data_IF_580752631956
#
_entry.id   IF_580752631956
#
_cell.length_a   1.000
_cell.length_b   1.000
_cell.length_c   1.000
_cell.angle_alpha   90.00
_cell.angle_beta   90.00
_cell.angle_gamma   90.00
#
_symmetry.space_group_name_H-M   'P 1'
#
loop_
_entity.id
_entity.type
_entity.pdbx_description
1 polymer ?
#
# COMPACT_ATOMS: atom_id res chain seq x y z
N UNK A 1 -43.37 8.15 -3.56
CA UNK A 1 -42.55 6.63 -3.02
C UNK A 1 -41.31 6.85 -3.44
N UNK A 2 -40.64 6.01 -2.91
CA UNK A 2 -38.91 6.39 -3.23
C UNK A 2 -39.22 5.87 -4.80
N UNK A 3 -38.01 6.43 -5.88
CA UNK A 3 -38.39 5.62 -7.40
C UNK A 3 -37.32 4.22 -7.21
N UNK A 4 -37.48 3.72 -8.15
CA UNK A 4 -36.84 2.37 -8.10
C UNK A 4 -34.97 2.79 -8.02
N UNK A 5 -34.11 1.75 -7.37
CA UNK A 5 -32.89 2.52 -7.83
C UNK A 5 -32.58 1.82 -9.36
N UNK A 6 -31.74 2.97 -9.76
CA UNK A 6 -30.96 2.90 -11.13
C UNK A 6 -30.46 2.02 -11.36
N UNK A 7 -30.44 1.00 -12.58
CA UNK A 7 -29.93 0.10 -12.78
C UNK A 7 -29.30 -0.13 -14.16
N UNK A 8 -28.36 -0.67 -14.77
CA UNK A 8 -28.17 -0.34 -15.87
C UNK A 8 -27.19 -2.28 -15.83
N UNK A 9 -27.77 -3.06 -16.98
CA UNK A 9 -27.02 -4.50 -17.50
C UNK A 9 -25.87 -4.13 -18.22
N UNK A 10 -25.13 -4.77 -18.09
CA UNK A 10 -23.95 -4.99 -18.88
C UNK A 10 -23.55 -6.30 -18.96
N UNK A 11 -23.25 -7.16 -20.00
CA UNK A 11 -22.35 -8.18 -20.25
C UNK A 11 -20.83 -8.35 -20.96
N UNK A 12 -20.37 -8.66 -19.55
CA UNK A 12 -19.17 -9.06 -19.62
C UNK A 12 -18.39 -10.39 -19.29
N UNK A 13 -17.53 -10.42 -19.96
CA UNK A 13 -17.04 -12.04 -20.45
C UNK A 13 -18.30 -13.27 -19.90
N UNK A 14 -19.08 -12.81 -20.50
CA UNK A 14 -20.13 -13.92 -21.23
C UNK A 14 -21.37 -13.80 -20.11
N UNK A 15 -20.86 -12.59 -19.09
CA UNK A 15 -22.13 -13.14 -17.70
C UNK A 15 -22.90 -11.83 -17.67
N UNK A 16 -23.85 -11.80 -17.44
CA UNK A 16 -24.81 -10.47 -17.27
C UNK A 16 -24.53 -9.78 -15.57
N UNK A 17 -24.25 -8.65 -15.12
CA UNK A 17 -23.84 -7.75 -13.95
C UNK A 17 -24.79 -6.55 -14.64
N UNK A 18 -25.51 -6.53 -13.48
CA UNK A 18 -26.41 -5.22 -13.32
C UNK A 18 -26.17 -4.47 -12.25
N UNK A 19 -25.03 -3.61 -12.51
CA UNK A 19 -24.59 -2.02 -12.18
C UNK A 19 -26.33 -1.36 -11.35
N UNK A 20 -25.45 -1.25 -9.88
CA UNK A 20 -26.56 -0.75 -9.17
C UNK A 20 -26.55 0.72 -9.04
N UNK A 21 -27.16 1.68 -9.05
CA UNK A 21 -26.92 3.54 -9.31
C UNK A 21 -25.72 3.76 -9.91
N UNK A 22 -25.97 3.58 -11.17
CA UNK A 22 -24.68 3.68 -12.57
C UNK A 22 -24.57 5.02 -12.32
N UNK A 23 -25.25 6.12 -12.72
CA UNK A 23 -24.67 7.73 -12.36
C UNK A 23 -24.30 8.34 -11.19
N UNK A 24 -24.07 7.41 -9.74
CA UNK A 24 -23.97 8.07 -8.83
C UNK A 24 -22.37 8.46 -9.08
N UNK A 25 -22.21 9.69 -9.02
CA UNK A 25 -20.50 10.64 -9.31
C UNK A 25 -20.13 10.09 -8.20
N UNK A 26 -18.31 9.25 -8.68
CA UNK A 26 -17.63 9.07 -7.75
C UNK A 26 -16.62 10.31 -7.27
N UNK A 27 -16.14 10.45 -8.48
CA UNK A 27 -15.04 11.73 -8.98
C UNK A 27 -15.87 13.10 -8.93
N UNK A 28 -16.21 13.95 -7.93
CA UNK A 28 -17.08 14.93 -8.40
C UNK A 28 -16.22 16.22 -8.89
N UNK A 29 -14.67 15.82 -9.34
CA UNK A 29 -13.98 17.11 -9.74
C UNK A 29 -14.19 16.78 -11.30
N UNK A 30 -14.05 15.17 -11.31
CA UNK A 30 -14.46 15.07 -13.02
C UNK A 30 -15.76 14.78 -13.60
N UNK A 31 -16.85 14.35 -12.76
CA UNK A 31 -18.08 14.48 -12.72
C UNK A 31 -17.97 12.43 -13.56
N UNK A 32 -16.77 11.43 -13.25
CA UNK A 32 -16.98 10.53 -13.31
C UNK A 32 -17.70 9.50 -12.04
N UNK A 33 -18.72 8.79 -12.88
CA UNK A 33 -19.79 7.75 -12.20
C UNK A 33 -19.14 6.71 -12.13
N UNK A 34 -20.01 5.90 -11.14
CA UNK A 34 -19.78 4.28 -11.00
C UNK A 34 -19.56 3.46 -12.15
N UNK A 35 -20.36 3.50 -13.17
CA UNK A 35 -20.61 3.30 -14.28
C UNK A 35 -19.33 3.52 -15.18
N UNK A 36 -18.43 4.49 -15.18
CA UNK A 36 -17.01 4.79 -15.62
C UNK A 36 -16.27 3.83 -14.84
N UNK A 37 -16.11 4.21 -13.48
CA UNK A 37 -15.31 2.67 -13.26
C UNK A 37 -15.04 1.37 -13.30
N UNK A 38 -16.59 0.80 -13.36
CA UNK A 38 -16.83 -0.17 -13.97
C UNK A 38 -16.36 -0.50 -15.32
N UNK A 39 -16.58 0.18 -16.06
CA UNK A 39 -16.41 -0.05 -17.40
C UNK A 39 -14.91 0.75 -17.89
N UNK A 40 -13.86 1.23 -16.95
CA UNK A 40 -12.53 1.69 -17.06
C UNK A 40 -12.21 -0.33 -16.41
N UNK A 41 -12.64 -0.63 -15.43
CA UNK A 41 -11.80 -2.25 -15.39
C UNK A 41 -11.99 -3.31 -16.39
N UNK A 42 -13.57 -2.69 -16.94
CA UNK A 42 -13.70 -4.07 -18.13
C UNK A 42 -12.68 -3.49 -19.20
N UNK A 43 -12.46 -2.03 -20.09
CA UNK A 43 -11.78 -1.90 -20.88
C UNK A 43 -10.09 -2.29 -20.63
N UNK A 44 -9.55 -2.37 -19.45
CA UNK A 44 -8.05 -2.86 -18.81
C UNK A 44 -8.11 -4.05 -18.32
N UNK A 45 -8.60 -4.97 -18.63
CA UNK A 45 -9.12 -6.17 -17.73
C UNK A 45 -7.97 -7.07 -17.40
N UNK A 46 -7.60 -7.24 -18.94
CA UNK A 46 -6.80 -8.04 -18.96
C UNK A 46 -5.14 -8.04 -18.68
N UNK A 47 -4.98 -6.67 -18.29
CA UNK A 47 -3.74 -6.20 -17.75
C UNK A 47 -4.17 -6.08 -16.12
N UNK A 48 -5.51 -5.72 -15.62
CA UNK A 48 -5.70 -5.55 -14.13
C UNK A 48 -6.00 -6.89 -13.67
N UNK A 49 -5.97 -8.22 -14.41
CA UNK A 49 -6.13 -9.27 -14.17
C UNK A 49 -4.68 -10.19 -13.73
N UNK A 50 -3.36 -9.40 -14.76
CA UNK A 50 -2.30 -9.83 -14.40
C UNK A 50 -1.48 -9.66 -13.31
N UNK A 51 -1.79 -8.31 -12.78
CA UNK A 51 -1.25 -7.57 -11.73
C UNK A 51 -2.24 -8.31 -10.22
N UNK A 52 -3.93 -8.64 -10.27
CA UNK A 52 -4.99 -9.27 -9.15
C UNK A 52 -5.78 -10.24 -9.55
N UNK A 53 -5.77 -10.59 -11.04
CA UNK A 53 -6.04 -11.87 -10.96
C UNK A 53 -5.38 -13.26 -10.28
N UNK A 54 -6.34 -14.17 -9.90
CA UNK A 54 -5.68 -15.37 -9.07
C UNK A 54 -5.07 -15.04 -7.72
N UNK A 55 -5.32 -13.74 -7.51
CA UNK A 55 -5.16 -13.71 -6.01
C UNK A 55 -5.81 -13.33 -4.91
N UNK A 56 -5.99 -13.88 -3.98
CA UNK A 56 -6.63 -13.06 -2.69
C UNK A 56 -6.63 -11.12 -2.88
N UNK A 57 -7.72 -10.69 -2.86
CA UNK A 57 -8.17 -9.54 -2.57
C UNK A 57 -8.89 -8.60 -1.46
N UNK A 58 -8.01 -7.80 -0.54
CA UNK A 58 -8.76 -6.94 0.00
C UNK A 58 -9.79 -5.92 -0.82
N UNK A 59 -11.11 -6.14 -0.32
CA UNK A 59 -11.93 -4.98 -1.00
C UNK A 59 -11.75 -3.75 0.02
N UNK A 60 -11.17 -2.58 -1.07
CA UNK A 60 -11.30 -0.91 -0.56
C UNK A 60 -12.36 -0.22 -0.89
N UNK A 61 -13.65 -0.03 -0.18
CA UNK A 61 -14.72 0.53 -1.01
C UNK A 61 -15.12 1.66 -0.54
N UNK A 62 -15.05 2.13 -1.24
CA UNK A 62 -15.87 3.75 -1.68
C UNK A 62 -17.21 3.94 -1.89
N UNK A 63 -18.12 3.65 -0.90
CA UNK A 63 -19.44 3.69 -1.64
C UNK A 63 -20.28 5.01 -1.74
N UNK A 64 -19.91 5.76 -1.27
CA UNK A 64 -20.25 7.70 -1.76
C UNK A 64 -19.24 8.28 -2.25
N UNK A 65 -18.03 7.54 -3.23
CA UNK A 65 -17.19 7.94 -3.91
C UNK A 65 -16.14 8.56 -2.71
N UNK A 66 -15.36 9.17 -3.88
CA UNK A 66 -13.43 9.69 -3.20
C UNK A 66 -13.60 10.43 -2.05
N UNK A 67 -15.06 11.52 -1.39
CA UNK A 67 -15.20 12.57 -0.78
C UNK A 67 -16.35 12.24 0.42
N UNK A 68 -16.80 10.33 0.62
CA UNK A 68 -17.20 9.96 1.52
C UNK A 68 -16.04 8.88 2.06
N UNK A 69 -17.20 8.32 3.09
CA UNK A 69 -16.59 7.30 3.74
C UNK A 69 -16.02 6.25 3.08
N UNK A 70 -14.52 5.48 3.33
CA UNK A 70 -14.29 4.13 2.91
C UNK A 70 -13.67 3.19 3.98
N UNK A 71 -14.13 2.09 3.49
CA UNK A 71 -13.89 0.88 4.77
C UNK A 71 -12.77 -0.15 3.68
N UNK A 72 -12.39 -1.11 5.03
CA UNK A 72 -11.33 -2.18 4.49
C UNK A 72 -12.03 -3.33 4.72
N UNK A 73 -12.81 -3.86 3.03
CA UNK A 73 -13.77 -5.40 3.77
C UNK A 73 -12.76 -6.83 3.17
N UNK A 74 -12.43 -7.04 4.15
CA UNK A 74 -11.70 -8.70 4.04
C UNK A 74 -12.72 -9.76 3.55
N UNK A 75 -13.52 -9.47 4.32
CA UNK A 75 -14.52 -10.72 4.07
C UNK A 75 -15.54 -10.16 2.65
N UNK A 76 -15.32 -11.15 1.86
CA UNK A 76 -16.14 -11.39 0.80
C UNK A 76 -17.76 -11.24 1.11
N UNK A 77 -18.67 -10.35 0.30
CA UNK A 77 -20.61 -10.83 0.70
C UNK A 77 -20.74 -12.12 0.69
N UNK A 78 -21.62 -11.90 1.59
CA UNK A 78 -22.22 -13.42 1.56
C UNK A 78 -23.40 -13.01 0.48
N UNK A 79 -23.83 -12.45 0.00
CA UNK A 79 -24.79 -11.85 -1.10
C UNK A 79 -23.53 -12.08 -2.73
N UNK A 80 -22.64 -12.83 -2.23
CA UNK A 80 -21.84 -12.61 -3.87
C UNK A 80 -22.76 -13.57 -5.37
N UNK A 81 -22.08 -13.62 -5.89
CA UNK A 81 -23.05 -14.47 -7.18
C UNK A 81 -22.17 -15.35 -6.62
N UNK A 82 -22.72 -16.59 -7.23
CA UNK A 82 -21.98 -18.43 -6.84
C UNK A 82 -20.49 -18.57 -7.67
N UNK A 83 -20.31 -17.54 -8.68
CA UNK A 83 -19.48 -17.69 -9.82
C UNK A 83 -17.81 -16.72 -8.88
N UNK A 84 -17.82 -16.02 -8.06
CA UNK A 84 -17.39 -15.34 -7.63
C UNK A 84 -16.63 -16.12 -6.54
N UNK A 85 -15.25 -16.70 -7.17
CA UNK A 85 -14.38 -17.42 -6.16
C UNK A 85 -13.49 -16.56 -4.47
N UNK A 86 -13.54 -17.31 -3.89
CA UNK A 86 -12.71 -16.82 -2.78
C UNK A 86 -12.23 -17.78 -2.19
N UNK A 87 -11.51 -17.70 -1.00
CA UNK A 87 -10.44 -18.14 -0.70
C UNK A 87 -10.47 -17.88 0.77
N UNK A 88 -10.09 -18.92 1.99
CA UNK A 88 -9.14 -18.57 2.82
C UNK A 88 -8.33 -18.21 3.64
N UNK A 89 -7.87 -16.96 4.37
CA UNK A 89 -6.43 -16.46 4.82
C UNK A 89 -7.00 -16.78 5.72
N UNK A 90 -5.48 -17.37 6.81
CA UNK A 90 -5.24 -17.02 8.41
C UNK A 90 -4.47 -16.21 8.47
N UNK A 91 -5.05 -14.91 9.18
CA UNK A 91 -3.78 -13.83 9.42
C UNK A 91 -3.17 -14.29 11.12
N UNK A 92 -2.37 -13.43 10.92
CA UNK A 92 -1.59 -13.27 12.07
C UNK A 92 -2.02 -13.73 14.16
N UNK A 93 -3.27 -12.81 13.66
CA UNK A 93 -4.13 -12.61 14.61
C UNK A 93 -4.90 -13.87 15.08
N UNK A 94 -5.06 -14.86 13.86
CA UNK A 94 -5.61 -16.32 14.47
C UNK A 94 -6.66 -16.43 14.00
N UNK A 95 -7.45 -15.14 13.11
CA UNK A 95 -8.20 -14.71 12.66
C UNK A 95 -8.54 -15.39 11.60
N UNK A 96 -9.63 -15.82 11.03
CA UNK A 96 -9.62 -16.02 9.23
C UNK A 96 -10.88 -15.28 8.30
N UNK A 97 -10.26 -15.13 7.05
CA UNK A 97 -11.44 -14.40 6.39
C UNK A 97 -11.50 -15.30 4.70
N UNK A 98 -12.61 -15.07 4.39
CA UNK A 98 -12.55 -15.23 2.89
C UNK A 98 -12.65 -14.38 1.98
N UNK A 99 -11.05 -14.28 1.49
CA UNK A 99 -11.42 -12.96 0.22
C UNK A 99 -11.37 -13.28 -0.98
N UNK A 100 -11.76 -12.22 -2.07
CA UNK A 100 -12.17 -12.46 -3.22
C UNK A 100 -10.90 -13.01 -3.89
N UNK A 101 -11.35 -13.87 -4.88
CA UNK A 101 -10.62 -14.02 -6.12
C UNK A 101 -10.49 -14.19 -7.44
N UNK A 102 -10.50 -12.51 -8.13
CA UNK A 102 -10.77 -12.38 -9.38
C UNK A 102 -10.28 -13.22 -10.27
N UNK A 103 -11.24 -13.54 -11.13
CA UNK A 103 -11.06 -14.86 -12.46
C UNK A 103 -10.69 -13.97 -13.43
N UNK A 104 -11.58 -13.58 -13.88
CA UNK A 104 -11.96 -12.80 -15.24
C UNK A 104 -12.61 -11.19 -15.10
N UNK A 105 -12.92 -10.49 -16.03
CA UNK A 105 -13.56 -9.13 -16.29
C UNK A 105 -14.60 -8.82 -15.79
N UNK A 106 -15.44 -9.88 -15.58
CA UNK A 106 -16.51 -9.69 -14.55
C UNK A 106 -16.23 -9.75 -13.50
N UNK A 107 -15.58 -10.79 -12.58
CA UNK A 107 -15.28 -10.02 -11.12
C UNK A 107 -14.40 -9.20 -10.93
N UNK A 108 -13.94 -8.56 -11.88
CA UNK A 108 -13.52 -7.06 -11.49
C UNK A 108 -14.95 -6.40 -11.58
N UNK A 109 -15.54 -5.87 -12.55
CA UNK A 109 -16.58 -5.32 -13.26
C UNK A 109 -17.67 -5.42 -12.28
N UNK A 110 -17.69 -7.11 -10.82
CA UNK A 110 -18.48 -6.70 -10.28
C UNK A 110 -17.80 -5.86 -8.99
N UNK A 111 -16.41 -6.32 -8.77
CA UNK A 111 -16.30 -5.35 -7.32
C UNK A 111 -15.82 -4.00 -7.48
N UNK A 112 -15.85 -3.82 -8.75
CA UNK A 112 -16.08 -2.03 -9.01
C UNK A 112 -17.50 -1.63 -8.77
N UNK A 113 -18.24 -2.80 -8.78
CA UNK A 113 -19.97 -2.18 -8.44
C UNK A 113 -20.14 -2.07 -7.29
N UNK A 114 -19.09 -3.42 -6.33
CA UNK A 114 -19.44 -3.26 -4.98
C UNK A 114 -18.82 -1.74 -4.47
N UNK A 115 -18.35 -0.65 -5.37
CA UNK A 115 -17.73 0.87 -4.85
C UNK A 115 -16.27 0.03 -4.49
N UNK A 116 -15.36 -1.04 -5.22
CA UNK A 116 -13.87 -1.16 -4.83
C UNK A 116 -13.59 -0.25 -5.76
N UNK A 117 -12.72 0.84 -5.55
CA UNK A 117 -11.65 1.65 -6.70
C UNK A 117 -10.38 1.10 -6.80
N UNK A 118 -10.08 0.38 -5.75
CA UNK A 118 -8.70 0.16 -5.53
C UNK A 118 -7.98 -1.69 -5.48
N UNK A 119 -7.72 -2.23 -6.28
CA UNK A 119 -7.43 -3.44 -6.32
C UNK A 119 -6.24 -3.74 -5.58
N UNK A 120 -6.62 -4.67 -3.98
CA UNK A 120 -5.58 -4.72 -3.45
C UNK A 120 -5.07 -6.23 -2.96
N UNK A 121 -4.43 -7.08 -3.95
CA UNK A 121 -3.81 -8.04 -4.01
C UNK A 121 -3.12 -8.36 -2.97
N UNK A 122 -2.96 -9.70 -2.53
CA UNK A 122 -1.80 -10.21 -1.67
C UNK A 122 -0.52 -10.76 -2.85
N UNK A 123 0.42 -10.96 -2.13
CA UNK A 123 1.69 -11.10 -3.18
C UNK A 123 1.03 -12.62 -3.32
N UNK A 124 0.59 -13.18 -3.17
CA UNK A 124 0.06 -14.97 -3.08
C UNK A 124 -0.85 -15.31 -3.97
N UNK A 125 -0.99 -16.37 -4.36
CA UNK A 125 -2.03 -16.97 -5.54
C UNK A 125 -2.74 -17.55 -4.07
N UNK A 126 -4.08 -18.00 -5.04
CA UNK A 126 -5.20 -18.26 -4.10
C UNK A 126 -4.62 -20.22 -3.86
N UNK A 127 -3.81 -20.62 -5.09
CA UNK A 127 -3.49 -22.21 -4.77
C UNK A 127 -2.31 -22.32 -3.96
N UNK A 128 -1.14 -21.12 -2.95
CA UNK A 128 -0.66 -21.44 -2.76
C UNK A 128 -0.49 -20.08 -1.52
N UNK A 129 -1.15 -19.70 -0.31
CA UNK A 129 -1.04 -18.63 0.38
C UNK A 129 0.21 -18.54 0.97
N UNK A 130 1.11 -19.48 1.59
CA UNK A 130 2.12 -19.34 2.04
C UNK A 130 3.81 -18.77 1.38
N UNK A 131 3.38 -19.21 0.12
CA UNK A 131 4.86 -18.85 -0.44
C UNK A 131 4.85 -17.59 -1.79
N UNK A 132 4.84 -16.16 -1.39
CA UNK A 132 4.72 -15.00 -2.47
C UNK A 132 5.66 -15.48 -3.65
N UNK A 133 4.72 -14.95 -4.75
CA UNK A 133 5.59 -15.07 -6.28
C UNK A 133 5.68 -13.47 -6.35
N UNK A 134 5.88 -12.73 -5.57
CA UNK A 134 5.48 -11.23 -6.04
C UNK A 134 6.57 -10.60 -4.85
N UNK A 135 8.19 -9.97 -5.13
CA UNK A 135 8.70 -9.28 -4.19
C UNK A 135 8.36 -7.80 -5.04
N UNK A 136 7.79 -6.40 -3.93
CA UNK A 136 7.61 -5.75 -4.21
C UNK A 136 8.64 -4.60 -3.89
N UNK A 137 9.16 -3.36 -4.64
CA UNK A 137 9.94 -2.64 -3.91
C UNK A 137 9.48 -1.27 -4.12
N UNK A 138 8.90 -0.52 -2.71
CA UNK A 138 8.16 0.26 -2.79
C UNK A 138 9.09 1.70 -2.42
N UNK A 139 8.73 2.33 -3.82
CA UNK A 139 9.73 3.64 -3.03
C UNK A 139 8.84 5.16 -2.84
N UNK A 140 8.85 4.75 -1.57
CA UNK A 140 7.79 5.91 -0.78
C UNK A 140 8.75 7.47 -0.39
N UNK A 141 8.09 8.74 -1.15
CA UNK A 141 8.89 9.50 -0.57
C UNK A 141 8.59 10.26 0.36
N UNK A 142 9.50 11.01 1.37
CA UNK A 142 9.23 11.61 2.24
C UNK A 142 8.93 12.90 2.08
N UNK A 143 8.11 13.62 3.02
CA UNK A 143 7.69 15.21 2.87
C UNK A 143 8.78 15.87 2.29
N UNK A 144 8.87 16.79 1.18
CA UNK A 144 9.16 17.57 0.06
C UNK A 144 10.17 16.91 -0.95
N UNK A 145 10.30 15.47 -1.00
CA UNK A 145 10.80 14.91 -2.20
C UNK A 145 10.16 14.75 -3.49
N UNK A 146 10.67 15.37 -4.38
CA UNK A 146 9.49 15.43 -5.68
C UNK A 146 9.67 14.27 -6.62
N UNK A 147 9.56 14.58 -7.76
CA UNK A 147 8.72 13.45 -8.42
C UNK A 147 10.01 12.95 -9.21
N UNK A 148 11.36 14.12 -9.64
CA UNK A 148 12.18 13.56 -10.01
C UNK A 148 13.82 12.73 -8.99
N UNK A 149 13.39 12.90 -8.11
CA UNK A 149 13.88 11.98 -7.03
C UNK A 149 13.56 10.46 -7.21
N UNK A 150 12.35 10.52 -7.18
CA UNK A 150 11.86 8.85 -7.01
C UNK A 150 12.34 8.44 -8.52
N UNK A 151 12.23 8.86 -9.44
CA UNK A 151 13.04 8.30 -11.37
C UNK A 151 14.35 8.32 -10.61
N UNK A 152 14.76 9.11 -10.34
CA UNK A 152 16.42 8.75 -10.18
C UNK A 152 16.55 7.68 -8.77
N UNK A 153 16.15 7.29 -7.85
CA UNK A 153 16.19 5.75 -6.92
C UNK A 153 15.68 4.71 -8.05
N UNK A 154 14.70 5.28 -8.74
CA UNK A 154 14.24 4.05 -9.41
C UNK A 154 15.22 3.11 -10.58
N UNK A 155 15.57 4.14 -11.10
CA UNK A 155 17.34 3.99 -11.94
C UNK A 155 18.20 3.05 -11.24
N UNK A 156 18.34 3.61 -9.97
CA UNK A 156 19.01 3.01 -9.39
C UNK A 156 18.73 1.55 -9.00
N UNK A 157 18.00 1.25 -8.40
CA UNK A 157 16.95 -0.07 -8.11
C UNK A 157 16.91 -0.99 -9.69
N UNK A 158 16.94 -0.31 -10.74
CA UNK A 158 16.42 -0.61 -12.28
C UNK A 158 18.32 -1.59 -12.48
N UNK A 159 18.83 -0.52 -11.93
CA UNK A 159 20.73 -0.90 -12.02
C UNK A 159 21.23 -1.60 -11.31
N UNK A 160 20.47 -1.87 -9.89
CA UNK A 160 20.54 -2.82 -8.45
C UNK A 160 20.29 -4.27 -8.82
N UNK A 161 19.01 -4.64 -9.70
CA UNK A 161 18.43 -5.73 -9.61
C UNK A 161 19.15 -6.90 -10.79
N UNK A 162 19.58 -6.44 -11.55
CA UNK A 162 20.51 -7.66 -12.30
C UNK A 162 21.52 -8.15 -11.80
N UNK A 163 22.54 -7.16 -10.76
CA UNK A 163 23.59 -8.21 -10.21
C UNK A 163 22.86 -9.45 -9.00
N UNK A 164 21.89 -9.30 -8.96
CA UNK A 164 20.86 -10.46 -7.99
C UNK A 164 20.26 -11.43 -9.12
N UNK A 165 20.30 -11.15 -10.66
CA UNK A 165 19.81 -12.10 -11.05
C UNK A 165 17.97 -11.97 -11.48
N UNK A 166 17.83 -10.36 -10.74
CA UNK A 166 16.28 -10.23 -10.73
C UNK A 166 16.00 -9.32 -11.98
N UNK A 167 14.35 -9.33 -12.40
CA UNK A 167 14.25 -8.87 -13.57
C UNK A 167 13.16 -7.69 -12.86
N UNK A 168 13.15 -6.52 -13.16
CA UNK A 168 11.92 -5.54 -12.06
C UNK A 168 10.67 -4.83 -13.37
N UNK A 169 9.81 -4.75 -12.92
CA UNK A 169 8.80 -4.32 -13.77
C UNK A 169 8.18 -3.28 -12.62
N UNK A 170 8.55 -1.70 -13.65
CA UNK A 170 7.94 -0.58 -12.72
C UNK A 170 6.19 -0.41 -12.91
N UNK A 171 6.02 0.23 -11.92
CA UNK A 171 4.53 0.98 -12.35
C UNK A 171 4.49 2.08 -11.25
N UNK A 172 3.85 3.10 -11.94
CA UNK A 172 3.38 4.66 -10.60
C UNK A 172 2.94 3.74 -9.65
N UNK A 173 2.78 4.43 -8.83
CA UNK A 173 1.83 4.04 -7.36
C UNK A 173 0.66 4.13 -7.41
N UNK A 174 -0.08 5.65 -8.66
CA UNK A 174 -1.07 6.20 -8.60
C UNK A 174 -1.37 7.31 -7.83
N UNK A 175 -0.17 7.83 -6.61
CA UNK A 175 -0.15 8.53 -5.44
C UNK A 175 1.13 9.36 -5.78
N UNK A 176 1.98 9.33 -4.68
CA UNK A 176 3.29 9.98 -5.01
C UNK A 176 4.69 9.21 -5.16
N UNK A 177 4.47 8.04 -5.32
CA UNK A 177 5.83 7.16 -5.29
C UNK A 177 5.31 5.71 -6.75
N UNK A 178 6.46 5.42 -6.69
CA UNK A 178 6.44 4.39 -7.33
C UNK A 178 7.20 2.88 -7.11
N UNK A 179 6.25 1.56 -7.48
CA UNK A 179 6.64 0.54 -7.21
C UNK A 179 7.67 -0.29 -8.11
N UNK A 180 8.50 -0.95 -7.77
CA UNK A 180 9.12 -1.98 -9.10
C UNK A 180 9.04 -3.69 -8.50
N UNK A 181 7.95 -4.37 -8.86
CA UNK A 181 7.86 -5.87 -9.24
C UNK A 181 8.65 -7.01 -9.59
N UNK A 182 8.74 -7.76 -8.75
CA UNK A 182 9.45 -8.69 -9.27
C UNK A 182 8.96 -10.14 -9.62
N UNK A 183 8.97 -11.09 -10.23
CA UNK A 183 7.95 -12.04 -9.96
C UNK A 183 9.08 -12.65 -9.28
N UNK A 184 8.60 -13.76 -8.50
CA UNK A 184 9.85 -14.85 -7.72
C UNK A 184 9.13 -16.32 -8.27
N UNK A 185 9.94 -17.05 -8.01
CA UNK A 185 9.78 -18.27 -8.23
C UNK A 185 9.08 -19.13 -6.89
N UNK A 186 7.83 -19.75 -6.89
CA UNK A 186 6.89 -19.89 -5.61
C UNK A 186 7.95 -20.62 -4.58
N UNK A 187 8.52 -20.27 -3.67
CA UNK A 187 9.23 -20.96 -2.92
C UNK A 187 9.86 -20.78 -1.69
N UNK A 188 9.57 -19.51 -1.50
CA UNK A 188 10.42 -18.63 -0.32
C UNK A 188 8.99 -18.17 0.39
N UNK A 189 9.34 -18.43 1.51
CA UNK A 189 8.75 -17.78 2.50
C UNK A 189 8.20 -16.18 3.00
N UNK A 190 7.09 -15.80 3.58
CA UNK A 190 6.85 -14.40 3.38
C UNK A 190 7.93 -13.75 4.99
N UNK A 191 8.56 -14.61 5.65
CA UNK A 191 9.79 -13.79 6.12
C UNK A 191 11.32 -13.81 5.20
N UNK A 192 11.48 -14.84 4.54
CA UNK A 192 13.09 -14.88 2.96
C UNK A 192 12.30 -13.78 2.01
N UNK A 193 10.77 -13.48 1.61
CA UNK A 193 10.88 -12.36 0.75
C UNK A 193 10.71 -11.08 1.46
N UNK A 194 11.06 -10.84 2.92
CA UNK A 194 11.08 -9.81 3.51
C UNK A 194 12.35 -9.03 3.89
N UNK A 195 12.93 -10.37 4.35
CA UNK A 195 14.86 -10.24 4.19
C UNK A 195 15.05 -9.94 3.26
N UNK A 196 15.05 -10.35 2.09
CA UNK A 196 15.38 -10.43 0.67
C UNK A 196 15.23 -8.74 0.21
N UNK A 197 14.25 -8.41 0.45
CA UNK A 197 13.43 -6.95 0.38
C UNK A 197 14.37 -5.91 0.82
N UNK A 198 14.85 -6.50 2.20
CA UNK A 198 15.37 -5.35 3.47
C UNK A 198 16.80 -5.18 2.91
N UNK A 199 18.08 -6.33 2.71
CA UNK A 199 18.88 -6.40 2.15
C UNK A 199 18.74 -5.93 0.38
N UNK A 200 17.89 -5.60 -0.56
CA UNK A 200 17.60 -4.38 -1.44
C UNK A 200 17.78 -3.68 -1.32
N UNK A 201 16.88 -3.02 -0.44
CA UNK A 201 17.25 -1.43 0.19
C UNK A 201 17.98 -0.96 0.89
N UNK A 202 18.39 -2.02 1.67
CA UNK A 202 19.99 -1.37 2.25
C UNK A 202 20.67 -1.52 1.22
N UNK A 203 21.10 -1.94 0.12
CA UNK A 203 21.86 -1.77 -1.40
C UNK A 203 21.47 -0.94 -2.46
N UNK A 204 20.46 -0.68 -2.36
CA UNK A 204 20.19 0.57 -2.83
C UNK A 204 20.84 1.94 -2.26
N UNK A 205 20.19 2.33 -0.76
CA UNK A 205 20.53 3.41 -0.01
C UNK A 205 22.28 3.54 0.11
N UNK A 206 22.91 2.01 0.09
CA UNK A 206 24.58 1.79 -0.53
C UNK A 206 25.06 2.82 -1.34
N UNK A 207 24.12 2.31 -2.59
CA UNK A 207 24.63 2.99 -3.66
C UNK A 207 23.99 4.02 -3.55
N UNK A 208 23.33 4.80 -2.92
CA UNK A 208 22.69 6.72 -2.91
C UNK A 208 22.22 6.92 -1.89
N UNK A 209 23.34 6.34 -1.15
CA UNK A 209 22.84 7.46 0.66
C UNK A 209 22.23 8.51 0.84
N UNK A 210 22.35 9.54 -0.25
CA UNK A 210 21.83 11.10 0.28
C UNK A 210 20.32 10.60 -0.57
N UNK A 211 20.06 9.92 -1.49
CA UNK A 211 18.56 9.67 -1.96
C UNK A 211 17.75 8.83 -1.60
N UNK A 212 18.44 7.99 -1.20
CA UNK A 212 17.24 6.74 -0.70
C UNK A 212 17.96 6.10 1.16
N UNK A 213 16.72 5.35 1.42
CA UNK A 213 17.03 5.39 3.01
C UNK A 213 16.09 3.88 2.77
N UNK A 214 16.55 2.86 4.01
CA UNK A 214 15.92 1.78 4.38
C UNK A 214 15.41 2.27 6.17
N UNK A 215 15.76 2.96 6.66
CA UNK A 215 15.34 3.41 7.73
C UNK A 215 14.44 2.84 8.34
N UNK A 216 13.87 2.44 9.46
CA UNK A 216 12.72 2.39 10.23
C UNK A 216 12.16 3.37 10.11
N UNK A 217 12.73 4.83 11.55
CA UNK A 217 12.24 5.49 12.06
C UNK A 217 11.72 6.85 11.40
N UNK A 218 10.83 7.55 11.32
CA UNK A 218 10.32 8.37 10.61
C UNK A 218 11.22 9.67 10.19
N UNK A 219 11.94 9.49 11.51
CA UNK A 219 12.81 10.60 12.17
C UNK A 219 14.28 10.85 11.27
N UNK A 220 14.16 9.47 11.18
CA UNK A 220 15.85 9.31 10.45
C UNK A 220 15.80 9.07 8.73
N UNK A 221 14.60 9.09 8.65
CA UNK A 221 14.05 9.06 6.82
C UNK A 221 14.80 10.10 5.86
N UNK A 222 15.22 10.22 5.16
CA UNK A 222 15.17 11.22 3.89
C UNK A 222 15.22 10.81 2.73
N UNK A 223 15.21 11.35 1.32
CA UNK A 223 15.11 11.17 0.49
C UNK A 223 13.57 10.50 0.36
N UNK A 224 13.99 9.14 -0.38
CA UNK A 224 13.04 8.03 -0.69
C UNK A 224 12.65 6.85 0.17
N UNK A 225 12.19 6.71 0.66
CA UNK A 225 12.33 5.72 1.64
C UNK A 225 11.79 3.92 0.41
N UNK A 226 12.73 2.54 0.72
CA UNK A 226 12.69 1.67 0.82
C UNK A 226 11.40 1.00 1.65
N UNK A 227 9.88 0.81 1.07
CA UNK A 227 9.36 0.06 1.98
C UNK A 227 8.90 -1.73 1.90
N UNK A 228 10.28 -2.16 2.76
CA UNK A 228 10.35 -3.48 2.61
C UNK A 228 9.60 -4.21 3.36
N UNK A 229 8.94 -3.64 4.27
CA UNK A 229 7.40 -4.34 5.47
C UNK A 229 6.05 -4.17 4.42
N UNK A 230 6.06 -3.76 3.31
CA UNK A 230 5.47 -4.25 1.95
C UNK A 230 5.21 -5.89 1.74
N UNK A 231 6.29 -6.36 1.84
CA UNK A 231 6.96 -8.12 1.60
C UNK A 231 6.06 -8.65 2.64
N UNK A 232 5.83 -8.62 3.96
CA UNK A 232 5.48 -8.83 5.40
C UNK A 232 4.32 -9.50 5.10
N UNK A 233 3.87 -10.50 5.45
CA UNK A 233 2.54 -12.01 5.36
C UNK A 233 1.26 -10.33 5.60
N UNK A 234 0.04 -10.54 4.94
CA UNK A 234 -0.79 -9.34 4.87
C UNK A 234 -1.04 -8.08 4.68
N UNK A 235 0.27 -7.75 4.09
CA UNK A 235 -0.15 -6.05 3.00
C UNK A 235 -0.25 -6.67 1.89
N UNK A 236 -1.11 -5.48 1.39
CA UNK A 236 -1.24 -5.80 -0.09
C UNK A 236 -1.25 -4.03 -0.08
N UNK A 237 -0.86 -3.90 -1.33
CA UNK A 237 -0.11 -2.67 -1.92
C UNK A 237 -1.38 -2.40 -3.47
N UNK A 238 -1.26 -1.67 -3.43
CA UNK A 238 -2.84 -1.31 -4.43
C UNK A 238 -2.07 -1.12 -6.55
N UNK A 239 -3.15 -2.93 -6.43
CA UNK A 239 -1.84 -3.52 -8.12
C UNK A 239 -1.76 -2.08 -9.34
N UNK A 240 -1.38 -2.73 -10.13
CA UNK A 240 -0.95 -2.05 -11.40
C UNK A 240 -2.54 -2.19 -12.04
N UNK A 241 -2.66 -0.96 -13.20
CA UNK A 241 -4.19 -0.53 -13.28
C UNK A 241 -5.10 -0.14 -12.31
N UNK A 242 -5.30 -0.37 -10.81
CA UNK A 242 -5.75 -0.24 -9.53
C UNK A 242 -5.85 1.34 -9.94
N UNK A 243 -7.20 2.27 -9.52
CA UNK A 243 -8.13 2.99 -9.50
C UNK A 243 -7.17 3.89 -7.82
N UNK A 244 -7.33 4.80 -7.53
CA UNK A 244 -6.45 5.83 -6.72
C UNK A 244 -7.78 6.81 -6.11
N UNK A 245 -7.77 6.89 -5.15
CA UNK A 245 -8.79 7.84 -4.83
C UNK A 245 -8.41 9.29 -4.53
N UNK A 246 -8.19 9.72 -5.46
CA UNK A 246 -7.30 10.97 -5.63
C UNK A 246 -8.49 12.04 -6.81
N UNK A 247 -8.35 13.03 -7.05
CA UNK A 247 -9.56 14.02 -7.59
C UNK A 247 -9.85 13.82 -8.81
N UNK A 248 -8.41 13.76 -9.14
CA UNK A 248 -8.32 13.30 -11.38
C UNK A 248 -8.72 11.97 -11.66
N UNK A 249 -9.00 11.29 -10.57
CA UNK A 249 -9.01 9.59 -10.84
C UNK A 249 -8.13 9.10 -11.55
N UNK A 250 -6.92 9.23 -11.05
CA UNK A 250 -5.43 8.64 -11.22
C UNK A 250 -5.45 7.10 -10.92
N UNK A 251 -4.58 6.35 -11.76
CA UNK A 251 -4.16 5.11 -11.69
C UNK A 251 -3.18 4.76 -11.70
N UNK A 252 -2.55 3.65 -11.04
CA UNK A 252 -1.54 2.84 -11.11
C UNK A 252 -1.11 2.47 -12.21
N UNK A 253 -0.12 3.31 -12.80
CA UNK A 253 -0.02 2.27 -14.10
C UNK A 253 1.34 1.73 -14.62
N UNK A 254 1.11 0.26 -14.97
CA UNK A 254 2.29 -0.23 -15.30
C UNK A 254 3.51 0.57 -16.14
N UNK A 255 4.78 0.62 -15.94
CA UNK A 255 5.55 1.69 -17.04
C UNK A 255 6.53 0.27 -17.90
N UNK A 256 7.30 0.50 -18.84
CA UNK A 256 8.25 0.36 -19.74
C UNK A 256 9.43 0.86 -19.03
N UNK A 257 10.93 0.41 -18.26
CA UNK A 257 12.09 1.01 -17.89
C UNK A 257 12.11 2.62 -19.15
N UNK A 258 11.90 2.53 -20.18
CA UNK A 258 12.09 3.87 -21.05
C UNK A 258 11.25 4.46 -20.72
N UNK A 259 10.15 4.48 -20.44
CA UNK A 259 9.60 5.72 -19.33
C UNK A 259 9.67 6.32 -18.60
N UNK A 260 10.27 5.82 -17.74
CA UNK A 260 10.44 6.06 -16.33
C UNK A 260 11.10 8.13 -16.56
N UNK A 261 12.01 8.56 -17.22
CA UNK A 261 12.52 9.20 -17.75
C UNK A 261 11.36 10.49 -17.43
N UNK A 262 10.34 10.38 -18.07
CA UNK A 262 9.65 11.30 -18.72
C UNK A 262 7.92 11.17 -18.52
N UNK A 263 7.77 10.10 -17.53
CA UNK A 263 6.65 9.74 -16.91
C UNK A 263 6.01 10.86 -15.72
N UNK A 264 4.88 11.32 -16.15
CA UNK A 264 3.81 11.89 -14.89
C UNK A 264 3.25 11.11 -14.67
N UNK A 265 2.60 10.28 -13.09
CA UNK A 265 1.45 10.19 -12.93
C UNK A 265 0.35 10.91 -12.75
N UNK A 266 0.05 11.47 -13.52
CA UNK A 266 -0.73 12.47 -13.20
C UNK A 266 -1.53 12.26 -14.89
N UNK A 267 -0.70 11.69 -15.63
CA UNK A 267 -1.03 11.44 -17.41
C UNK A 267 -2.08 10.43 -17.14
N UNK A 268 -1.92 9.67 -16.04
CA UNK A 268 -2.25 8.36 -16.09
C UNK A 268 -3.70 7.73 -15.27
N UNK A 269 -4.70 8.40 -15.83
CA UNK A 269 -6.30 8.49 -15.30
C UNK A 269 -6.99 7.14 -15.75
N UNK A 270 -8.01 7.23 -15.10
CA UNK A 270 -9.72 6.33 -16.25
C UNK A 270 -9.70 6.56 -17.06
N UNK A 271 -9.32 7.76 -17.82
CA UNK A 271 -9.94 8.23 -18.89
C UNK A 271 -8.61 8.01 -20.08
N UNK A 272 -7.30 7.91 -19.74
CA UNK A 272 -5.83 7.98 -20.54
C UNK A 272 -6.00 6.62 -20.80
N UNK A 273 -5.80 6.15 -19.45
CA UNK A 273 -5.07 4.59 -19.37
C UNK A 273 -6.18 3.79 -20.46
N UNK A 274 -6.94 3.58 -20.86
CA UNK A 274 -7.69 2.63 -21.82
C UNK A 274 -7.63 2.45 -22.87
N UNK A 275 -7.26 4.14 -23.69
CA UNK A 275 -6.53 4.54 -24.76
C UNK A 275 -5.05 3.51 -24.82
N UNK A 276 -4.18 4.21 -23.45
CA UNK A 276 -2.92 3.73 -23.56
C UNK A 276 -2.70 2.09 -23.78
N UNK A 277 -3.79 1.43 -22.92
CA UNK A 277 -3.71 -0.05 -22.99
C UNK A 277 -4.00 -0.64 -24.65
N UNK A 278 -5.17 0.22 -25.03
CA UNK A 278 -5.51 -0.14 -26.44
C UNK A 278 -4.14 -0.31 -27.25
N UNK A 279 -3.53 1.44 -27.25
CA UNK A 279 -2.04 1.60 -28.25
C UNK A 279 -0.89 0.40 -27.81
N UNK A 280 -0.81 0.30 -26.59
CA UNK A 280 0.65 -0.29 -25.61
C UNK A 280 0.81 -2.00 -25.47
N UNK A 281 -0.62 -2.33 -25.30
CA UNK A 281 -0.68 -3.09 -24.53
C UNK A 281 -0.36 -3.54 -23.15
N UNK A 282 -0.40 -4.34 -22.01
CA UNK A 282 -0.16 -4.49 -20.69
C UNK A 282 1.70 -4.49 -20.75
N UNK A 283 2.51 -3.17 -20.31
CA UNK A 283 4.02 -3.39 -19.89
C UNK A 283 4.19 -3.88 -19.17
N UNK A 284 3.47 -4.77 -18.54
CA UNK A 284 3.79 -5.83 -17.40
C UNK A 284 3.26 -7.44 -18.26
N UNK A 285 3.05 -7.39 -19.53
CA UNK A 285 2.47 -8.51 -20.23
C UNK A 285 4.00 -9.88 -20.06
N UNK A 286 5.08 -9.89 -19.67
CA UNK A 286 5.85 -10.88 -19.65
C UNK A 286 6.36 -11.24 -18.22
N UNK A 287 5.30 -10.23 -17.12
CA UNK A 287 6.02 -10.49 -16.07
C UNK A 287 6.01 -11.99 -15.31
N UNK A 288 5.10 -12.83 -15.87
CA UNK A 288 4.68 -14.24 -15.40
C UNK A 288 5.90 -15.18 -16.21
N UNK A 289 6.81 -14.61 -17.26
CA UNK A 289 7.54 -15.32 -18.09
C UNK A 289 8.83 -15.67 -17.66
N UNK A 290 8.80 -14.42 -16.16
CA UNK A 290 10.23 -14.20 -15.79
C UNK A 290 10.73 -14.55 -13.88
N UNK A 291 10.01 -15.48 -13.79
CA UNK A 291 10.60 -15.99 -12.03
C UNK A 291 11.45 -16.01 -11.93
N UNK A 292 12.45 -15.61 -10.74
CA UNK A 292 13.63 -15.02 -10.12
C UNK A 292 13.51 -15.49 -8.87
N UNK A 293 14.94 -16.57 -8.81
CA UNK A 293 15.28 -16.85 -7.09
C UNK A 293 15.73 -15.34 -6.43
N UNK A 294 15.48 -15.54 -5.18
CA UNK A 294 16.07 -14.70 -3.93
C UNK A 294 17.18 -15.32 -3.45
N UNK A 295 17.67 -16.20 -3.97
CA UNK A 295 19.25 -16.83 -3.10
C UNK A 295 20.40 -15.93 -3.00
N UNK A 296 21.03 -14.69 -4.43
CA UNK A 296 21.80 -13.63 -3.74
C UNK A 296 20.98 -12.84 -2.84
N UNK A 297 20.14 -12.07 -3.21
CA UNK A 297 19.48 -11.16 -2.14
C UNK A 297 19.45 -12.02 -0.54
N UNK A 298 19.29 -13.23 -0.11
CA UNK A 298 19.47 -13.55 0.67
C UNK A 298 20.38 -14.05 1.30
N UNK A 299 21.84 -14.34 0.49
CA UNK A 299 23.33 -14.31 0.32
C UNK A 299 23.50 -13.00 0.70
N UNK A 300 23.20 -12.00 0.38
CA UNK A 300 23.14 -10.46 0.86
C UNK A 300 22.66 -10.71 2.25
N UNK A 301 21.83 -10.81 2.73
CA UNK A 301 21.06 -10.63 3.98
C UNK A 301 22.06 -11.11 5.08
N UNK A 302 22.68 -12.70 4.77
CA UNK A 302 23.24 -13.08 5.64
C UNK A 302 24.83 -12.69 5.93
N UNK A 303 25.27 -12.04 4.18
CA UNK A 303 26.54 -11.38 4.70
C UNK A 303 26.21 -10.05 5.81
N UNK A 304 24.83 -9.20 5.76
CA UNK A 304 24.93 -8.22 6.50
C UNK A 304 24.73 -8.39 7.75
N UNK A 305 23.77 -9.76 8.10
CA UNK A 305 24.32 -10.37 9.78
C UNK A 305 25.42 -10.36 10.28
N UNK A 306 26.10 -10.95 9.42
CA UNK A 306 27.49 -11.46 9.31
C UNK A 306 27.92 -9.80 9.91
N UNK A 307 28.05 -9.13 9.27
CA UNK A 307 28.49 -7.24 9.71
C UNK A 307 27.99 -6.59 10.71
N UNK A 308 27.20 -7.09 11.13
CA UNK A 308 26.48 -6.79 12.59
C UNK A 308 25.13 -5.50 12.29
N UNK A 309 24.66 -5.96 10.70
CA UNK A 309 23.33 -5.48 10.46
C UNK A 309 22.37 -6.30 10.80
N UNK A 310 21.99 -6.41 12.05
CA UNK A 310 20.62 -6.82 11.96
C UNK A 310 19.47 -6.73 11.74
N UNK A 311 18.34 -7.76 12.11
CA UNK A 311 16.54 -7.45 11.10
C UNK A 311 16.32 -6.15 11.04
N UNK A 312 15.28 -5.66 11.07
CA UNK A 312 14.55 -4.22 11.05
C UNK A 312 12.89 -4.69 11.57
N UNK A 313 13.08 -3.20 12.42
CA UNK A 313 11.46 -3.59 12.79
C UNK A 313 10.32 -4.36 11.56
N UNK A 314 9.37 -5.22 12.62
CA UNK A 314 8.39 -5.76 11.77
C UNK A 314 7.29 -4.82 12.01
N UNK A 315 6.48 -4.97 11.38
CA UNK A 315 5.18 -4.46 11.58
C UNK A 315 4.46 -4.33 13.27
N UNK A 316 3.81 -3.41 13.54
CA UNK A 316 3.50 -3.81 14.84
C UNK A 316 2.36 -4.69 15.48
N UNK A 317 1.66 -4.89 14.61
CA UNK A 317 0.85 -6.69 14.56
C UNK A 317 1.60 -7.76 14.81
N UNK A 318 2.74 -7.68 14.31
CA UNK A 318 3.55 -9.24 14.14
C UNK A 318 3.92 -9.53 15.72
N UNK A 319 4.19 -10.94 15.76
CA UNK A 319 4.72 -11.24 16.87
C UNK A 319 6.14 -11.21 16.66
N UNK A 320 7.02 -9.93 18.06
CA UNK A 320 7.97 -10.02 18.36
C UNK A 320 9.33 -11.07 17.67
N UNK A 321 9.85 -10.94 16.74
CA UNK A 321 10.83 -11.57 16.43
C UNK A 321 12.56 -11.75 17.48
N UNK A 322 12.89 -13.18 16.94
CA UNK A 322 14.19 -13.46 18.19
C UNK A 322 15.14 -12.18 17.22
N UNK A 323 15.72 -11.35 18.09
CA UNK A 323 16.48 -10.37 17.52
C UNK A 323 15.96 -9.04 16.32
N UNK A 324 14.88 -9.12 17.08
CA UNK A 324 14.79 -7.94 16.25
C UNK A 324 14.87 -6.93 17.13
N UNK A 325 15.31 -5.79 16.57
CA UNK A 325 14.89 -4.11 17.14
C UNK A 325 13.88 -3.59 18.11
N UNK A 326 14.10 -2.72 19.17
CA UNK A 326 12.87 -1.85 19.26
C UNK A 326 11.74 -1.55 18.03
N UNK A 327 10.81 -1.52 17.85
CA UNK A 327 9.71 -1.38 17.25
C UNK A 327 9.27 0.47 17.61
N UNK A 328 9.44 0.87 18.52
CA UNK A 328 9.35 1.79 19.03
C UNK A 328 10.64 3.11 19.85
N UNK A 329 11.09 3.54 18.87
CA UNK A 329 12.09 4.58 19.36
C UNK A 329 12.18 4.75 20.79
N UNK A 330 12.82 4.50 21.41
CA UNK A 330 13.17 4.67 22.72
C UNK A 330 12.87 6.39 22.84
N UNK A 331 11.86 6.51 23.19
CA UNK A 331 11.64 8.14 24.08
C UNK A 331 12.86 8.71 24.41
N UNK A 332 13.27 9.25 23.47
CA UNK A 332 14.39 10.35 24.66
C UNK A 332 14.03 11.53 25.51
N UNK A 333 12.27 10.96 25.30
CA UNK A 333 12.10 11.39 27.21
C UNK A 333 13.17 11.29 28.21
N UNK A 334 13.82 11.93 29.06
CA UNK A 334 13.62 11.68 30.39
C UNK A 334 12.75 11.03 31.36
N UNK A 335 12.79 9.88 31.32
CA UNK A 335 12.12 9.20 32.57
C UNK A 335 11.90 10.00 33.20
N UNK A 336 10.46 10.39 33.72
CA UNK A 336 10.11 11.47 34.77
C UNK A 336 10.53 10.27 35.98
N UNK A 337 11.84 11.03 36.87
CA UNK A 337 12.08 10.27 38.56
C UNK A 337 10.89 10.49 39.41
N UNK A 338 9.66 11.20 38.77
CA UNK A 338 8.24 12.16 39.84
C UNK A 338 6.97 11.28 39.03
N UNK A 339 6.62 10.59 39.68
CA UNK A 339 5.16 10.47 39.12
C UNK A 339 4.61 11.62 38.18
N UNK A 340 4.06 11.55 37.23
CA UNK A 340 3.55 12.12 35.96
C UNK A 340 1.43 12.26 36.69
N UNK A 341 1.32 12.94 36.84
CA UNK A 341 -0.34 13.43 36.63
C UNK A 341 -0.44 13.87 35.36
N UNK A 342 -1.37 13.40 34.71
CA UNK A 342 -2.34 13.50 33.52
C UNK A 342 -3.41 15.00 33.85
N UNK A 343 -3.40 16.13 33.62
CA UNK A 343 -3.58 17.25 33.66
C UNK A 343 -5.15 17.09 33.02
N UNK A 344 -4.83 16.78 31.43
CA UNK A 344 -5.88 16.67 30.19
C UNK A 344 -5.66 16.33 29.23
N UNK A 345 -6.71 15.73 28.06
CA UNK A 345 -6.42 15.10 26.69
C UNK A 345 -7.30 16.34 25.67
N UNK A 346 -6.37 16.45 24.54
CA UNK A 346 -7.06 17.05 23.83
C UNK A 346 -6.27 16.47 21.91
N UNK A 347 -7.48 16.48 21.01
CA UNK A 347 -6.77 15.94 20.04
C UNK A 347 -5.80 17.07 19.36
N UNK A 348 -5.91 18.14 19.11
CA UNK A 348 -4.98 19.00 19.15
C UNK A 348 -4.07 19.93 20.21
N UNK A 349 -2.79 19.92 20.05
CA UNK A 349 -1.99 20.65 21.32
C UNK A 349 -2.44 21.77 21.79
N UNK A 350 -3.10 22.60 20.76
CA UNK A 350 -3.36 23.81 21.39
C UNK A 350 -4.57 23.84 22.21
N UNK A 351 -5.33 23.02 22.31
CA UNK A 351 -6.30 22.44 22.76
C UNK A 351 -5.80 22.32 24.35
N UNK A 352 -4.94 21.60 24.11
CA UNK A 352 -4.19 20.71 25.49
C UNK A 352 -3.61 22.01 26.45
N UNK A 353 -2.95 22.81 25.83
CA UNK A 353 -2.67 23.87 26.22
C UNK A 353 -3.61 25.02 26.89
N UNK A 354 -4.48 25.15 26.23
CA UNK A 354 -5.36 25.98 26.91
C UNK A 354 -6.16 25.09 28.00
N UNK A 355 -6.34 24.17 27.71
CA UNK A 355 -6.97 23.06 29.06
C UNK A 355 -5.63 23.07 29.96
N UNK A 356 -4.76 23.15 29.97
CA UNK A 356 -3.56 23.53 30.89
C UNK A 356 -3.86 24.89 31.99
N UNK A 357 -4.10 26.06 30.77
CA UNK A 357 -4.51 27.57 31.34
C UNK A 357 -5.39 27.38 32.20
N UNK A 358 -6.61 26.94 31.76
CA UNK A 358 -7.70 26.58 32.62
C UNK A 358 -7.74 25.76 33.70
N UNK A 359 -6.60 24.64 33.88
CA UNK A 359 -7.09 23.67 35.01
C UNK A 359 -5.76 24.57 36.07
N UNK A 360 -4.51 25.74 35.62
CA UNK A 360 -3.97 26.50 36.74
C UNK A 360 -4.82 27.72 37.27
N UNK A 361 -5.88 28.10 36.52
CA UNK A 361 -6.91 28.88 36.99
C UNK A 361 -7.30 28.95 37.79
N UNK A 362 -8.02 27.26 37.76
CA UNK A 362 -8.50 26.35 38.84
C UNK A 362 -8.07 26.20 40.13
N UNK A 363 -6.69 25.89 40.02
CA UNK A 363 -6.24 25.56 41.06
C UNK A 363 -4.40 26.20 41.66
N UNK A 364 -4.64 27.60 41.59
CA UNK A 364 -3.85 28.39 41.50
C UNK A 364 -2.39 28.43 42.51
N UNK A 365 -3.07 27.72 43.96
CA UNK A 365 -2.13 26.96 44.57
C UNK A 365 -0.91 26.01 43.44
N UNK A 366 -1.43 24.73 43.52
CA UNK A 366 -0.70 24.00 42.86
C UNK A 366 0.02 24.33 41.48
N UNK A 367 -0.61 25.53 40.74
CA UNK A 367 -0.05 26.22 39.70
C UNK A 367 1.21 26.98 39.95
N UNK A 368 1.24 27.77 41.21
CA UNK A 368 2.28 28.28 41.70
C UNK A 368 3.66 27.75 42.10
N UNK A 369 3.33 26.51 42.23
CA UNK A 369 4.50 25.29 42.16
C UNK A 369 5.21 24.73 41.19
N UNK A 370 4.77 25.08 39.98
CA UNK A 370 5.20 24.20 38.71
C UNK A 370 6.08 25.29 37.80
N UNK A 371 7.33 24.65 37.84
CA UNK A 371 8.00 24.90 36.98
C UNK A 371 7.82 25.03 35.14
N UNK A 372 8.09 25.60 33.95
CA UNK A 372 8.33 25.19 33.04
C UNK A 372 8.90 23.67 32.43
N UNK A 373 9.32 23.33 32.89
CA UNK A 373 10.24 22.13 32.81
C UNK A 373 9.56 20.92 33.26
N UNK A 374 8.32 21.34 34.21
CA UNK A 374 7.35 20.31 34.89
C UNK A 374 6.09 19.90 34.00
N UNK A 375 6.00 20.53 33.20
CA UNK A 375 5.07 20.35 32.28
C UNK A 375 5.50 20.14 30.92
N UNK A 376 5.11 18.84 30.85
CA UNK A 376 4.77 17.90 29.40
C UNK A 376 3.73 17.69 28.64
N UNK A 377 4.25 18.45 27.54
CA UNK A 377 2.81 18.24 26.45
C UNK A 377 3.18 17.27 25.49
N UNK A 378 2.80 16.33 25.46
CA UNK A 378 2.58 14.58 24.47
C UNK A 378 1.82 14.66 23.57
N UNK A 379 2.12 14.55 22.43
CA UNK A 379 1.18 13.59 21.66
C UNK A 379 1.03 12.12 21.85
N UNK A 380 0.16 12.11 22.47
CA UNK A 380 -0.27 10.56 22.85
C UNK A 380 -0.86 9.97 21.15
N UNK A 381 -0.13 9.43 20.56
CA UNK A 381 -0.32 8.49 19.59
C UNK A 381 -1.41 7.58 20.09
N UNK A 382 -2.86 7.61 19.60
CA UNK A 382 -3.97 6.94 19.84
C UNK A 382 -3.70 5.41 19.63
N UNK A 383 -4.42 4.22 21.02
CA UNK A 383 -4.56 3.33 21.05
C UNK A 383 -5.14 2.67 20.12
#
# INVERSE_FOLDING_TARGET
>A
MPSKPESEVLTVAGRELIVSNPRKVFFPERGYTKLDVVEYYVAVADGALRAAGGRPNMLVRYPNGIDGEYFYQKRAPDSRPGWIEVVSLQFPSGRTADEVVPRDAAALAWMANLACLELHPHPVRAEDLDHPDELRVDLDPVPGVGWEQIREVARIVQATLPDFGLVGWPKTSGSRGLHVYVRLERKWTFPEVRRAALALAREVERRAPTLATSKWWKEERHGVFLDYNQNAKDRTVAAAYSIRPKPDARVSAPLGWDEIADCDPQDFTIETMPRRFAKLGDRHADIDRHPCSLAGLLDLSARHEREGLGDAPWPPHYKKQKGEPARVQPSRRRASVHPLIEIGRAQVKADALAGFERWKTRHPEAAAHLEPADVLVDAMRGR
#
